data_IF_584578752831
#
_entry.id   IF_584578752831
#
_cell.length_a   1.000
_cell.length_b   1.000
_cell.length_c   1.000
_cell.angle_alpha   90.00
_cell.angle_beta   90.00
_cell.angle_gamma   90.00
#
_symmetry.space_group_name_H-M   'P 1'
#
loop_
_entity.id
_entity.type
_entity.pdbx_description
1 polymer ?
#
# COMPACT_ATOMS: atom_id res chain seq x y z
N UNK A 1 21.84 36.76 -20.28
CA UNK A 1 22.05 37.67 -18.70
C UNK A 1 22.47 35.97 -17.87
N UNK A 2 23.71 35.66 -17.67
CA UNK A 2 23.80 34.57 -16.98
C UNK A 2 24.66 34.97 -16.05
N UNK A 3 24.44 35.23 -14.74
CA UNK A 3 25.36 35.62 -13.67
C UNK A 3 25.97 34.10 -12.92
N UNK A 4 26.92 33.78 -13.01
CA UNK A 4 27.90 33.47 -12.19
C UNK A 4 28.17 33.94 -10.72
N UNK A 5 28.26 32.79 -10.10
CA UNK A 5 28.31 32.88 -8.64
C UNK A 5 29.90 32.34 -8.16
N UNK A 6 30.79 32.67 -8.31
CA UNK A 6 31.71 31.92 -7.47
C UNK A 6 31.91 31.97 -6.30
N UNK A 7 32.73 30.90 -5.42
CA UNK A 7 32.44 30.40 -4.32
C UNK A 7 33.57 31.10 -3.72
N UNK A 8 33.46 31.33 -1.90
CA UNK A 8 34.00 32.02 -1.33
C UNK A 8 34.98 31.13 0.01
N UNK A 9 36.38 30.99 -0.02
CA UNK A 9 36.95 30.53 0.73
C UNK A 9 37.39 30.91 1.99
N UNK A 10 37.31 29.68 2.70
CA UNK A 10 38.01 30.13 4.68
C UNK A 10 38.68 28.95 4.37
N UNK A 11 40.00 29.76 4.74
CA UNK A 11 41.10 29.07 5.50
C UNK A 11 41.31 29.57 6.82
N UNK A 12 41.61 28.49 7.72
CA UNK A 12 41.09 27.87 9.33
C UNK A 12 42.34 27.11 9.82
N UNK A 13 43.32 27.36 10.17
CA UNK A 13 44.89 26.86 10.78
C UNK A 13 45.11 26.23 12.05
N UNK A 14 45.93 25.71 11.97
CA UNK A 14 46.79 24.95 13.20
C UNK A 14 46.08 23.68 13.69
N UNK A 15 47.34 22.79 13.83
CA UNK A 15 47.40 21.75 15.10
C UNK A 15 47.93 20.75 14.66
N UNK A 16 49.62 20.67 14.52
CA UNK A 16 50.36 19.95 14.64
C UNK A 16 50.69 19.73 16.64
N UNK A 17 50.85 17.56 16.55
CA UNK A 17 51.20 17.56 17.71
C UNK A 17 51.61 16.04 17.34
N UNK A 18 52.86 16.04 17.78
CA UNK A 18 53.73 14.46 17.63
C UNK A 18 53.48 13.97 19.10
N UNK A 19 53.30 12.69 19.10
CA UNK A 19 53.18 11.74 20.27
C UNK A 19 53.64 10.19 19.66
N UNK A 20 54.60 9.48 19.87
CA UNK A 20 55.01 8.69 20.09
C UNK A 20 54.24 7.51 21.23
N UNK A 21 54.17 5.88 20.96
CA UNK A 21 54.28 5.21 22.08
C UNK A 21 53.49 3.94 21.43
N UNK A 22 53.68 2.82 21.84
CA UNK A 22 53.99 1.56 21.78
C UNK A 22 52.98 0.58 20.79
N UNK A 23 53.54 -0.72 20.75
CA UNK A 23 53.01 -1.36 20.26
C UNK A 23 52.50 -2.84 20.93
N UNK A 24 52.21 -3.28 19.99
CA UNK A 24 51.07 -5.05 20.49
C UNK A 24 50.11 -5.10 20.61
N UNK A 25 48.97 -6.35 20.65
CA UNK A 25 49.90 -6.79 19.29
C UNK A 25 47.96 -7.68 18.72
N UNK A 26 47.81 -7.91 17.45
CA UNK A 26 46.86 -8.91 17.02
C UNK A 26 46.34 -10.02 17.84
N UNK A 27 44.82 -9.18 17.83
CA UNK A 27 43.12 -10.34 18.44
C UNK A 27 42.49 -10.28 17.02
N UNK A 28 42.54 -12.21 16.34
CA UNK A 28 41.97 -12.40 15.52
C UNK A 28 40.10 -12.41 16.13
N UNK A 29 39.60 -11.94 14.69
CA UNK A 29 37.82 -12.29 14.92
C UNK A 29 37.99 -13.85 15.08
N UNK A 30 37.25 -14.73 15.92
CA UNK A 30 36.72 -16.37 15.56
C UNK A 30 35.52 -15.97 15.16
N UNK A 31 35.64 -17.20 13.61
CA UNK A 31 34.06 -16.88 13.15
C UNK A 31 33.05 -17.75 14.07
N UNK A 32 32.41 -16.65 14.17
CA UNK A 32 30.53 -16.79 14.51
C UNK A 32 30.14 -18.15 14.28
N UNK A 33 29.53 -18.88 14.74
CA UNK A 33 28.60 -20.08 14.39
C UNK A 33 27.71 -19.96 14.33
N UNK A 34 27.20 -20.74 12.75
CA UNK A 34 25.91 -20.55 12.89
C UNK A 34 24.84 -20.91 13.69
N UNK A 35 24.03 -20.65 14.47
CA UNK A 35 23.00 -20.92 14.94
C UNK A 35 21.62 -20.97 13.74
N UNK A 36 21.69 -22.46 13.68
CA UNK A 36 20.47 -22.59 12.80
C UNK A 36 19.40 -22.16 13.61
N UNK A 37 18.39 -21.53 14.24
CA UNK A 37 17.31 -21.32 15.09
C UNK A 37 16.27 -21.39 13.37
N UNK A 38 15.69 -23.05 13.52
CA UNK A 38 14.05 -23.25 13.28
C UNK A 38 13.39 -22.65 13.48
N UNK A 39 13.11 -21.13 13.09
CA UNK A 39 11.63 -20.63 12.83
C UNK A 39 10.66 -21.41 12.35
N UNK A 40 9.80 -22.15 13.33
CA UNK A 40 8.43 -23.01 12.79
C UNK A 40 7.72 -21.78 12.39
N UNK A 41 7.57 -21.84 10.59
CA UNK A 41 6.21 -20.99 10.19
C UNK A 41 5.19 -20.79 11.26
N UNK A 42 4.72 -19.78 11.72
CA UNK A 42 3.11 -19.68 12.56
C UNK A 42 1.91 -20.42 11.47
N UNK A 43 0.92 -21.86 12.13
CA UNK A 43 0.06 -21.99 11.85
C UNK A 43 -0.64 -20.74 10.90
N UNK A 44 -0.95 -20.91 9.71
CA UNK A 44 -2.02 -20.26 9.10
C UNK A 44 -3.23 -19.62 10.02
N UNK A 45 -3.70 -18.31 10.34
CA UNK A 45 -4.61 -17.92 10.85
C UNK A 45 -6.07 -18.01 10.45
N UNK A 46 -6.80 -18.54 11.86
CA UNK A 46 -7.69 -19.66 11.83
C UNK A 46 -8.84 -18.98 10.85
N UNK A 47 -10.06 -19.47 10.09
CA UNK A 47 -10.91 -18.82 9.47
C UNK A 47 -11.59 -18.02 10.50
N UNK A 48 -12.04 -16.95 9.81
CA UNK A 48 -12.91 -15.59 10.58
C UNK A 48 -14.32 -15.74 11.24
N UNK A 49 -14.52 -15.71 12.00
CA UNK A 49 -15.70 -16.02 12.67
C UNK A 49 -16.74 -15.61 11.51
N UNK A 50 -17.57 -16.77 10.79
CA UNK A 50 -19.09 -16.26 10.06
C UNK A 50 -19.63 -15.08 10.64
N UNK A 51 -20.32 -14.43 9.78
CA UNK A 51 -20.83 -13.16 10.14
C UNK A 51 -22.22 -13.32 10.82
N UNK A 52 -22.39 -12.79 12.14
CA UNK A 52 -23.45 -13.04 12.37
C UNK A 52 -24.95 -11.91 11.84
N UNK A 53 -25.74 -12.71 12.09
CA UNK A 53 -26.73 -12.06 11.08
C UNK A 53 -27.57 -10.97 11.88
N UNK A 54 -28.24 -10.13 10.83
CA UNK A 54 -28.47 -8.80 10.57
C UNK A 54 -29.98 -9.08 11.88
N UNK A 55 -29.88 -8.27 12.41
CA UNK A 55 -31.42 -8.32 13.35
C UNK A 55 -32.08 -8.12 12.67
N UNK A 56 -33.47 -8.63 11.95
CA UNK A 56 -34.75 -8.21 11.34
C UNK A 56 -35.32 -6.85 10.63
N UNK A 57 -35.10 -6.35 10.09
CA UNK A 57 -35.83 -4.75 9.87
C UNK A 57 -37.19 -4.82 9.81
N UNK A 58 -37.87 -4.03 10.74
CA UNK A 58 -38.77 -3.93 11.23
C UNK A 58 -39.78 -3.91 10.02
N UNK A 59 -41.14 -4.19 9.94
CA UNK A 59 -41.65 -4.13 8.50
C UNK A 59 -42.44 -2.92 8.72
N UNK A 60 -42.36 -2.04 7.97
CA UNK A 60 -43.65 -0.74 7.46
C UNK A 60 -43.99 -0.75 5.86
N UNK A 61 -45.12 -1.73 6.33
CA UNK A 61 -46.51 -1.84 4.93
C UNK A 61 -46.52 -0.74 4.70
N UNK A 62 -46.76 -0.82 3.42
CA UNK A 62 -47.20 0.08 2.38
C UNK A 62 -47.41 -0.48 0.85
N UNK A 63 -48.51 -1.20 0.56
CA UNK A 63 -49.54 -1.48 -0.55
C UNK A 63 -48.97 -0.49 -1.92
N UNK A 64 -48.53 -0.73 -2.69
CA UNK A 64 -48.62 -0.28 -3.38
C UNK A 64 -48.56 -1.10 -5.13
N UNK A 65 -49.63 -0.78 -5.95
CA UNK A 65 -49.87 -2.12 -7.69
C UNK A 65 -48.69 -1.89 -8.55
N UNK A 66 -48.13 -2.73 -8.74
CA UNK A 66 -47.90 -3.26 -9.97
C UNK A 66 -47.56 -2.80 -10.94
N UNK A 67 -46.66 -2.35 -11.21
CA UNK A 67 -45.45 -2.67 -12.23
C UNK A 67 -44.38 -3.45 -12.83
N UNK A 68 -44.20 -4.50 -13.24
CA UNK A 68 -43.33 -5.55 -13.98
C UNK A 68 -41.99 -4.99 -13.87
N UNK A 69 -40.78 -5.18 -12.74
CA UNK A 69 -39.41 -4.51 -13.62
C UNK A 69 -38.94 -5.69 -13.70
N UNK A 70 -38.92 -5.63 -15.09
CA UNK A 70 -38.01 -6.82 -15.69
C UNK A 70 -36.70 -7.28 -15.03
N UNK A 71 -35.78 -8.24 -14.37
CA UNK A 71 -34.89 -7.84 -13.98
C UNK A 71 -33.58 -7.58 -15.27
N UNK A 72 -32.18 -7.01 -14.80
CA UNK A 72 -31.17 -6.64 -15.34
C UNK A 72 -30.66 -7.83 -15.82
N UNK A 73 -31.12 -7.99 -16.93
CA UNK A 73 -30.10 -9.22 -17.75
C UNK A 73 -28.99 -8.74 -17.60
N UNK A 74 -28.07 -9.68 -16.93
CA UNK A 74 -26.38 -9.93 -16.34
C UNK A 74 -26.01 -10.00 -18.01
N UNK A 75 -25.25 -8.81 -18.45
CA UNK A 75 -24.03 -8.67 -19.51
C UNK A 75 -23.26 -9.28 -19.45
N UNK A 76 -23.29 -10.55 -19.52
CA UNK A 76 -21.59 -11.82 -19.68
C UNK A 76 -20.84 -10.79 -20.17
N UNK A 77 -19.92 -10.35 -18.49
CA UNK A 77 -18.85 -9.72 -18.47
C UNK A 77 -17.77 -10.69 -19.36
N UNK A 78 -17.28 -9.78 -20.58
CA UNK A 78 -16.11 -10.73 -21.23
C UNK A 78 -14.82 -11.21 -20.20
N UNK A 79 -14.26 -11.84 -20.54
CA UNK A 79 -12.99 -12.73 -19.60
C UNK A 79 -12.07 -11.59 -19.80
N UNK A 80 -11.76 -10.94 -19.08
CA UNK A 80 -10.91 -10.07 -18.69
C UNK A 80 -9.80 -10.52 -18.14
N UNK A 81 -8.92 -10.87 -18.81
CA UNK A 81 -7.74 -11.80 -18.25
C UNK A 81 -7.13 -10.60 -16.69
N UNK A 82 -7.32 -11.03 -15.90
CA UNK A 82 -7.69 -9.59 -14.23
C UNK A 82 -6.15 -10.04 -14.21
N UNK A 83 -5.18 -9.09 -14.51
CA UNK A 83 -3.32 -9.20 -14.45
C UNK A 83 -3.58 -9.30 -13.00
N UNK A 84 -2.86 -9.79 -12.26
CA UNK A 84 -2.39 -10.59 -11.15
C UNK A 84 -0.47 -9.74 -10.93
N UNK A 85 -0.70 -9.47 -9.23
CA UNK A 85 0.72 -8.81 -9.16
C UNK A 85 2.15 -10.07 -9.47
N UNK A 86 1.44 -11.68 -9.07
CA UNK A 86 2.30 -12.78 -9.03
C UNK A 86 2.98 -12.52 -11.25
N UNK A 87 2.03 -12.14 -11.80
CA UNK A 87 2.39 -12.48 -13.55
C UNK A 87 3.69 -11.16 -14.03
N UNK A 88 2.92 -10.44 -13.48
CA UNK A 88 3.84 -9.16 -13.96
C UNK A 88 4.53 -8.37 -13.23
N UNK A 89 4.68 -8.46 -12.07
CA UNK A 89 5.71 -7.48 -10.74
C UNK A 89 6.43 -8.57 -10.38
N UNK A 90 7.20 -9.49 -10.92
CA UNK A 90 8.00 -10.25 -9.94
C UNK A 90 9.19 -9.70 -9.95
N UNK A 91 9.78 -9.23 -10.88
CA UNK A 91 11.21 -8.85 -10.56
C UNK A 91 11.04 -7.54 -10.39
N UNK A 92 9.97 -6.65 -10.19
CA UNK A 92 9.72 -5.51 -9.97
C UNK A 92 8.70 -4.91 -8.37
N UNK A 93 9.25 -5.43 -7.47
CA UNK A 93 8.12 -5.51 -6.36
C UNK A 93 8.80 -3.71 -5.46
N UNK A 94 9.87 -3.36 -5.59
CA UNK A 94 10.20 -2.04 -5.12
C UNK A 94 9.62 -1.25 -5.70
N UNK A 95 9.31 -1.33 -6.63
CA UNK A 95 8.46 -0.66 -7.86
C UNK A 95 6.82 -0.33 -7.59
N UNK A 96 6.39 -1.96 -7.45
CA UNK A 96 4.90 -1.90 -7.52
C UNK A 96 4.80 -1.03 -5.96
N UNK A 97 5.60 -1.40 -4.86
CA UNK A 97 5.48 -0.94 -3.32
C UNK A 97 5.40 1.22 -3.77
N UNK A 98 6.30 1.49 -4.17
CA UNK A 98 6.37 2.63 -4.64
C UNK A 98 5.03 3.11 -5.17
N UNK A 99 5.12 2.75 -6.22
CA UNK A 99 3.93 3.26 -7.37
C UNK A 99 2.47 3.03 -6.96
N UNK A 100 2.17 1.85 -6.52
CA UNK A 100 0.75 1.35 -6.29
C UNK A 100 0.31 1.26 -4.89
N UNK A 101 1.06 0.59 -3.71
CA UNK A 101 1.17 0.01 -2.31
C UNK A 101 0.86 1.20 -1.29
N UNK A 102 2.07 1.93 -1.58
CA UNK A 102 2.24 3.00 -0.85
C UNK A 102 1.27 4.55 -1.37
N UNK A 103 1.14 5.18 -2.39
CA UNK A 103 0.20 5.75 -3.01
C UNK A 103 -1.42 5.31 -2.65
N UNK A 104 -1.51 4.26 -2.60
CA UNK A 104 -3.20 3.66 -2.42
C UNK A 104 -3.14 3.88 -1.17
N UNK A 105 -2.30 3.55 -0.05
CA UNK A 105 -2.57 4.04 1.63
C UNK A 105 -2.70 5.33 1.49
N UNK A 106 -1.82 6.54 1.14
CA UNK A 106 -1.71 7.72 1.07
C UNK A 106 -3.21 8.69 0.62
N UNK A 107 -3.49 8.11 -0.30
CA UNK A 107 -4.70 8.54 -1.44
C UNK A 107 -6.17 8.07 0.09
N UNK A 108 -6.34 6.86 0.71
CA UNK A 108 -7.07 6.45 1.63
C UNK A 108 -6.88 7.89 3.03
N UNK A 109 -5.64 7.84 3.58
CA UNK A 109 -5.32 8.94 4.69
C UNK A 109 -5.73 10.01 4.29
N UNK A 110 -5.58 10.51 3.12
CA UNK A 110 -6.23 11.73 2.22
C UNK A 110 -7.62 12.12 2.47
N UNK A 111 -8.49 10.76 2.45
CA UNK A 111 -9.82 9.97 2.12
C UNK A 111 -10.66 10.73 3.63
N UNK A 112 -9.68 10.14 4.75
CA UNK A 112 -10.11 9.81 6.06
C UNK A 112 -10.54 11.51 6.38
N UNK A 113 -9.35 12.23 6.23
CA UNK A 113 -8.66 13.87 6.34
C UNK A 113 -10.42 14.31 5.50
N UNK A 114 -10.77 14.26 4.67
CA UNK A 114 -10.99 14.90 4.06
C UNK A 114 -12.59 14.29 4.50
N UNK A 115 -13.18 13.00 5.31
CA UNK A 115 -14.40 12.81 5.50
C UNK A 115 -14.77 13.62 6.91
N UNK A 116 -13.86 13.42 7.74
CA UNK A 116 -13.36 14.51 9.10
C UNK A 116 -13.47 15.62 8.99
N UNK A 117 -13.20 16.48 8.00
CA UNK A 117 -13.66 17.90 7.68
C UNK A 117 -15.02 18.27 7.46
N UNK A 118 -15.36 17.18 6.69
CA UNK A 118 -17.27 17.34 5.89
C UNK A 118 -17.87 16.98 7.70
N UNK A 119 -17.28 16.49 8.34
CA UNK A 119 -18.40 16.12 9.23
C UNK A 119 -17.89 17.22 10.04
N UNK A 120 -16.92 17.86 10.32
CA UNK A 120 -16.73 19.02 11.41
C UNK A 120 -17.48 20.38 10.66
N UNK A 121 -17.93 20.46 9.13
CA UNK A 121 -18.34 21.64 8.65
C UNK A 121 -20.01 21.33 8.90
N UNK A 122 -20.63 19.81 8.69
CA UNK A 122 -22.12 19.68 9.16
C UNK A 122 -22.00 20.26 10.36
N UNK A 123 -21.05 19.65 11.54
CA UNK A 123 -21.23 19.99 13.21
C UNK A 123 -21.33 21.57 13.20
N UNK A 124 -20.53 22.14 12.81
CA UNK A 124 -20.63 23.58 11.99
C UNK A 124 -22.01 24.22 11.78
N UNK A 125 -22.73 23.59 10.79
CA UNK A 125 -23.86 23.69 10.03
C UNK A 125 -24.94 23.65 11.48
N UNK A 126 -25.09 22.71 11.97
CA UNK A 126 -25.81 22.45 12.54
C UNK A 126 -25.79 23.12 14.04
N UNK A 127 -24.95 23.39 14.47
CA UNK A 127 -25.09 24.91 15.85
C UNK A 127 -25.08 26.00 15.35
N UNK A 128 -24.61 26.02 14.42
CA UNK A 128 -25.16 27.44 13.39
C UNK A 128 -27.12 27.66 13.05
N UNK A 129 -27.77 26.64 12.80
CA UNK A 129 -29.09 26.31 12.95
C UNK A 129 -29.83 26.67 13.75
N UNK A 130 -28.96 26.05 15.11
CA UNK A 130 -29.82 26.15 16.42
C UNK A 130 -29.48 27.48 17.13
N UNK A 131 -28.63 28.21 16.42
CA UNK A 131 -28.27 29.56 17.30
C UNK A 131 -29.35 30.45 16.61
N UNK A 132 -29.85 30.40 14.90
CA UNK A 132 -30.59 30.91 14.11
C UNK A 132 -32.04 30.78 14.85
N UNK A 133 -32.95 29.00 15.32
CA UNK A 133 -33.71 29.08 16.10
C UNK A 133 -33.96 29.85 17.63
N UNK A 134 -32.99 29.62 18.14
CA UNK A 134 -32.81 30.45 19.46
C UNK A 134 -33.08 31.66 19.40
N UNK A 135 -32.49 32.59 18.14
CA UNK A 135 -32.70 34.15 17.91
C UNK A 135 -34.36 33.97 17.49
N UNK A 136 -34.45 33.33 16.49
CA UNK A 136 -36.29 33.61 15.98
C UNK A 136 -37.06 33.17 17.67
N UNK A 137 -36.39 32.56 18.05
CA UNK A 137 -37.57 32.49 19.37
C UNK A 137 -37.68 33.60 20.23
N UNK A 138 -36.70 34.22 20.26
CA UNK A 138 -36.32 34.99 21.28
C UNK A 138 -37.31 36.43 20.92
N UNK A 139 -36.94 36.62 19.74
CA UNK A 139 -37.93 38.00 18.95
C UNK A 139 -39.53 37.61 19.03
N UNK A 140 -39.68 36.75 19.39
CA UNK A 140 -41.15 36.25 18.91
C UNK A 140 -42.09 35.84 20.93
N UNK A 141 -41.06 36.17 21.96
CA UNK A 141 -41.43 35.95 23.25
C UNK A 141 -42.20 37.02 23.65
N UNK A 142 -42.80 37.82 23.02
CA UNK A 142 -43.45 39.12 23.39
C UNK A 142 -45.03 39.14 23.17
N UNK A 143 -45.16 38.09 22.18
CA UNK A 143 -46.87 37.60 22.49
C UNK A 143 -47.11 35.63 21.98
N UNK A 144 -48.41 35.56 20.88
CA UNK A 144 -48.52 34.62 20.68
C UNK A 144 -47.83 33.90 19.09
N UNK A 145 -47.12 33.47 19.04
CA UNK A 145 -46.19 33.56 18.15
C UNK A 145 -46.84 32.64 16.95
N UNK A 146 -47.06 32.96 15.57
CA UNK A 146 -47.85 32.80 14.63
C UNK A 146 -47.59 31.08 14.19
N UNK A 147 -48.22 30.39 13.70
CA UNK A 147 -47.87 28.73 13.54
C UNK A 147 -46.87 28.81 12.76
N UNK A 148 -46.92 30.05 11.41
CA UNK A 148 -46.05 29.40 10.48
C UNK A 148 -44.50 29.73 10.96
N UNK A 149 -44.09 30.54 11.91
CA UNK A 149 -42.70 31.17 12.68
C UNK A 149 -42.38 29.71 13.53
N UNK A 150 -43.35 29.46 14.02
CA UNK A 150 -42.72 28.26 14.80
C UNK A 150 -42.53 26.70 13.90
N UNK A 151 -43.36 26.36 13.18
CA UNK A 151 -43.23 25.43 11.71
C UNK A 151 -41.71 26.03 11.52
N UNK A 152 -41.11 26.77 11.40
CA UNK A 152 -39.62 27.38 10.67
C UNK A 152 -38.66 26.94 11.61
N UNK A 153 -38.83 27.37 13.14
CA UNK A 153 -38.37 27.16 14.40
C UNK A 153 -37.69 25.99 14.24
N UNK A 154 -39.12 25.04 14.01
CA UNK A 154 -39.09 23.31 14.46
C UNK A 154 -37.87 22.72 13.42
N UNK A 155 -38.28 23.80 11.88
CA UNK A 155 -37.80 22.80 10.64
C UNK A 155 -36.42 23.26 11.29
N UNK A 156 -35.64 24.24 11.62
CA UNK A 156 -33.80 24.50 11.35
C UNK A 156 -33.68 23.77 13.12
N UNK A 157 -34.59 23.38 13.65
CA UNK A 157 -33.66 22.22 14.94
C UNK A 157 -33.82 20.79 14.42
N UNK A 158 -34.83 20.21 13.40
CA UNK A 158 -34.78 19.30 12.89
C UNK A 158 -33.76 19.13 12.24
N UNK A 159 -33.36 19.82 11.18
CA UNK A 159 -32.38 20.53 10.62
C UNK A 159 -30.54 19.94 10.93
N UNK A 160 -30.85 20.82 12.25
CA UNK A 160 -29.81 20.87 12.57
C UNK A 160 -29.18 19.54 13.32
N UNK A 161 -30.36 18.40 14.21
CA UNK A 161 -30.19 17.22 14.19
C UNK A 161 -29.88 16.27 13.25
N UNK A 162 -30.29 16.40 11.78
CA UNK A 162 -30.22 15.89 10.99
C UNK A 162 -28.49 15.87 10.31
N UNK A 163 -27.63 17.27 10.32
CA UNK A 163 -26.90 17.41 10.23
C UNK A 163 -25.60 17.14 11.47
N UNK A 164 -25.83 16.87 12.67
CA UNK A 164 -25.25 16.05 13.75
C UNK A 164 -25.37 14.91 13.45
N UNK A 165 -26.36 14.27 13.46
CA UNK A 165 -26.07 13.19 12.64
C UNK A 165 -25.50 12.26 11.64
N UNK A 166 -25.75 13.17 10.77
CA UNK A 166 -24.61 13.06 9.28
C UNK A 166 -23.58 13.17 9.76
N UNK A 167 -22.88 14.18 10.43
CA UNK A 167 -21.79 14.23 10.69
C UNK A 167 -20.91 12.80 11.33
N UNK A 168 -22.00 12.52 12.61
CA UNK A 168 -21.27 11.40 13.37
C UNK A 168 -21.33 9.86 12.46
N UNK A 169 -22.47 9.55 11.29
CA UNK A 169 -22.27 8.88 10.40
C UNK A 169 -20.75 8.91 9.80
N UNK A 170 -20.81 9.78 9.21
CA UNK A 170 -19.82 10.12 8.31
C UNK A 170 -18.36 10.14 9.05
N UNK A 171 -18.21 10.17 10.17
CA UNK A 171 -16.78 9.92 11.06
C UNK A 171 -16.74 8.48 11.43
N UNK A 172 -17.66 7.99 12.19
CA UNK A 172 -17.58 6.63 12.74
C UNK A 172 -18.36 5.56 11.38
N UNK A 173 -18.71 5.46 10.82
CA UNK A 173 -19.30 4.66 10.11
C UNK A 173 -18.56 4.75 8.46
N UNK A 174 -17.58 5.67 8.13
CA UNK A 174 -16.87 5.81 6.97
C UNK A 174 -15.61 5.90 7.38
N UNK A 175 -15.16 7.32 7.90
CA UNK A 175 -13.53 7.78 8.26
C UNK A 175 -12.96 6.73 9.44
N UNK A 176 -13.62 6.13 10.13
CA UNK A 176 -13.07 5.02 11.53
C UNK A 176 -12.98 3.64 10.76
N UNK A 177 -13.80 3.51 9.89
CA UNK A 177 -13.97 2.09 9.57
C UNK A 177 -12.56 2.07 8.56
N UNK A 178 -12.47 2.79 7.75
CA UNK A 178 -11.51 3.16 6.54
C UNK A 178 -9.80 3.12 7.27
N UNK A 179 -10.13 3.57 8.40
CA UNK A 179 -8.77 4.05 9.27
C UNK A 179 -8.45 3.08 10.19
N UNK A 180 -9.32 2.23 10.62
CA UNK A 180 -9.36 0.89 11.37
C UNK A 180 -8.54 -0.36 10.24
N UNK A 181 -9.25 -0.35 8.74
CA UNK A 181 -8.39 -1.09 7.96
C UNK A 181 -6.89 -0.62 7.84
N UNK A 182 -6.75 0.31 7.49
CA UNK A 182 -5.27 0.96 6.96
C UNK A 182 -4.34 0.53 8.60
N UNK A 183 -4.98 0.62 9.41
CA UNK A 183 -4.25 0.25 10.95
C UNK A 183 -3.67 -1.37 10.86
N UNK A 184 -5.00 -2.11 10.32
CA UNK A 184 -5.02 -3.38 10.00
C UNK A 184 -3.47 -3.66 9.60
N UNK A 185 -3.88 -3.02 8.11
CA UNK A 185 -3.04 -3.24 7.21
C UNK A 185 -1.63 -2.74 7.41
N UNK A 186 -1.06 -1.98 8.19
CA UNK A 186 0.09 -1.64 8.49
C UNK A 186 1.00 -2.34 9.08
N UNK A 187 1.06 -3.61 9.75
CA UNK A 187 1.39 -4.37 10.46
C UNK A 187 1.76 -5.52 9.19
N UNK A 188 0.61 -5.91 8.60
CA UNK A 188 0.72 -6.24 6.95
C UNK A 188 2.05 -6.18 6.37
N UNK A 189 1.71 -5.32 6.09
CA UNK A 189 2.36 -4.31 5.14
C UNK A 189 3.61 -4.26 5.41
N UNK A 190 4.51 -3.98 6.46
CA UNK A 190 5.48 -4.17 6.78
C UNK A 190 6.49 -5.07 6.67
N UNK A 191 5.74 -5.92 7.04
CA UNK A 191 6.38 -7.18 7.01
C UNK A 191 6.37 -7.80 5.31
N UNK A 192 5.48 -7.86 4.89
CA UNK A 192 5.52 -7.88 2.75
C UNK A 192 6.73 -6.87 2.75
N UNK A 193 6.92 -5.62 3.32
CA UNK A 193 8.17 -4.94 2.68
C UNK A 193 9.35 -5.45 3.23
N UNK A 194 9.54 -6.19 4.21
CA UNK A 194 10.28 -5.93 4.70
C UNK A 194 11.21 -7.69 4.11
N UNK A 195 10.16 -8.41 4.00
CA UNK A 195 10.45 -9.71 3.32
C UNK A 195 10.73 -9.47 1.46
N UNK A 196 9.69 -9.12 1.01
CA UNK A 196 9.70 -8.87 -0.74
C UNK A 196 11.48 -8.09 -0.61
N UNK A 197 11.76 -7.00 0.34
CA UNK A 197 12.95 -6.47 0.21
C UNK A 197 14.39 -7.44 0.53
N UNK A 198 14.40 -8.02 1.12
CA UNK A 198 14.93 -9.53 1.82
C UNK A 198 15.60 -10.60 0.30
N UNK A 199 14.32 -10.57 -0.11
CA UNK A 199 14.19 -11.77 -1.21
C UNK A 199 15.35 -11.50 -2.59
N UNK A 200 15.08 -10.12 -2.87
CA UNK A 200 15.45 -9.44 -3.95
C UNK A 200 16.80 -8.97 -3.57
N UNK A 201 17.07 -8.87 -2.33
CA UNK A 201 18.70 -8.86 -2.11
C UNK A 201 19.29 -10.22 -2.24
N UNK A 202 18.86 -11.63 -1.82
CA UNK A 202 19.24 -12.72 -1.66
C UNK A 202 19.71 -13.11 -3.26
N UNK A 203 18.28 -13.00 -4.14
CA UNK A 203 18.24 -13.11 -5.84
C UNK A 203 19.76 -12.55 -5.83
N UNK A 204 19.69 -11.07 -5.91
CA UNK A 204 20.61 -10.50 -6.51
C UNK A 204 22.34 -10.92 -6.11
N UNK A 205 22.16 -11.57 -5.01
CA UNK A 205 23.31 -11.35 -4.05
C UNK A 205 24.14 -12.88 -4.94
N UNK A 206 22.60 -13.64 -5.16
CA UNK A 206 23.66 -14.92 -5.56
C UNK A 206 23.65 -15.05 -7.23
N UNK A 207 23.03 -14.13 -8.15
CA UNK A 207 23.37 -13.54 -9.38
C UNK A 207 24.38 -13.35 -9.55
N UNK A 208 25.11 -12.05 -8.91
CA UNK A 208 26.19 -11.57 -9.34
C UNK A 208 27.78 -12.82 -8.27
N UNK A 209 27.18 -13.14 -7.62
CA UNK A 209 28.23 -14.80 -7.41
C UNK A 209 28.50 -15.50 -8.32
N UNK A 210 27.07 -15.67 -9.16
CA UNK A 210 27.34 -16.72 -10.00
C UNK A 210 28.07 -15.89 -11.24
N UNK A 211 27.59 -14.59 -11.77
CA UNK A 211 28.22 -14.06 -12.62
C UNK A 211 29.63 -13.44 -12.58
N UNK A 212 30.32 -13.75 -11.28
CA UNK A 212 31.46 -13.29 -10.89
C UNK A 212 32.13 -14.58 -11.37
N UNK A 213 31.74 -15.95 -11.11
CA UNK A 213 32.51 -17.60 -10.82
C UNK A 213 32.43 -17.47 -12.80
N UNK A 214 31.27 -17.15 -12.99
CA UNK A 214 31.03 -17.60 -14.02
C UNK A 214 32.28 -16.70 -15.27
N UNK A 215 32.52 -15.27 -15.16
CA UNK A 215 33.54 -14.20 -15.63
C UNK A 215 35.06 -15.40 -15.59
N UNK A 216 35.31 -15.96 -14.07
CA UNK A 216 37.08 -16.15 -13.50
C UNK A 216 36.88 -17.56 -14.65
N UNK A 217 35.82 -18.48 -14.77
CA UNK A 217 36.47 -19.67 -15.34
C UNK A 217 35.90 -19.33 -17.00
N UNK A 218 35.41 -17.95 -17.73
CA UNK A 218 35.67 -17.66 -18.73
C UNK A 218 37.47 -17.16 -19.09
N UNK A 219 37.62 -16.32 -18.17
CA UNK A 219 39.03 -15.67 -18.32
C UNK A 219 40.15 -17.20 -18.29
N UNK A 220 39.41 -18.24 -17.29
CA UNK A 220 40.68 -19.61 -17.05
C UNK A 220 40.40 -20.13 -18.64
N UNK A 221 39.30 -20.35 -19.64
CA UNK A 221 39.47 -21.23 -20.40
C UNK A 221 39.92 -20.52 -21.64
N UNK A 222 40.02 -18.88 -21.97
CA UNK A 222 40.31 -18.02 -22.94
C UNK A 222 42.55 -18.38 -22.55
N UNK A 223 42.74 -18.57 -21.31
CA UNK A 223 44.03 -18.34 -20.71
C UNK A 223 44.28 -19.66 -20.99
N UNK A 224 43.79 -21.03 -20.82
CA UNK A 224 44.01 -22.26 -21.46
C UNK A 224 44.45 -22.66 -23.02
N UNK A 225 43.80 -21.70 -23.90
CA UNK A 225 43.37 -22.35 -25.49
C UNK A 225 44.65 -20.73 -25.37
N UNK A 226 44.37 -19.90 -25.35
CA UNK A 226 46.34 -19.13 -25.76
C UNK A 226 47.20 -19.69 -25.45
N UNK A 227 47.34 -20.42 -24.69
CA UNK A 227 48.32 -21.32 -24.10
C UNK A 227 49.01 -22.35 -24.94
N UNK A 228 47.53 -23.23 -25.08
CA UNK A 228 47.74 -24.25 -26.16
C UNK A 228 47.90 -23.93 -27.34
N UNK A 229 47.50 -23.05 -28.22
CA UNK A 229 47.84 -22.43 -29.71
C UNK A 229 49.56 -22.05 -29.29
N UNK A 230 49.85 -21.07 -28.18
CA UNK A 230 51.57 -21.07 -28.05
C UNK A 230 52.18 -22.60 -28.06
N UNK A 231 51.89 -23.29 -27.36
CA UNK A 231 53.15 -24.24 -27.25
C UNK A 231 52.21 -25.34 -28.80
N UNK A 232 51.36 -25.78 -29.43
CA UNK A 232 50.92 -26.35 -30.70
C UNK A 232 52.09 -25.35 -32.08
N UNK A 233 52.04 -23.84 -31.65
CA UNK A 233 53.04 -23.12 -32.42
C UNK A 233 54.38 -23.13 -32.80
N UNK A 234 54.77 -23.79 -31.27
CA UNK A 234 56.24 -23.64 -30.79
C UNK A 234 56.71 -25.30 -31.08
N UNK A 235 55.65 -26.19 -31.08
CA UNK A 235 55.95 -27.31 -31.30
C UNK A 235 57.32 -28.32 -32.04
N UNK A 236 57.92 -27.22 -33.11
CA UNK A 236 58.61 -27.22 -34.20
C UNK A 236 60.48 -26.57 -33.52
N UNK A 237 60.13 -26.09 -32.45
CA UNK A 237 61.01 -25.60 -31.31
C UNK A 237 62.20 -26.36 -30.96
N UNK A 238 62.99 -26.27 -29.90
CA UNK A 238 63.70 -27.26 -28.95
C UNK A 238 62.86 -27.81 -28.08
N UNK A 239 63.42 -28.90 -27.83
CA UNK A 239 62.28 -30.19 -26.88
C UNK A 239 62.42 -29.44 -25.49
N UNK A 240 63.66 -28.48 -24.89
CA UNK A 240 63.24 -27.41 -23.32
C UNK A 240 62.29 -26.68 -23.50
N UNK A 241 62.34 -25.57 -24.52
CA UNK A 241 61.24 -24.70 -24.53
C UNK A 241 59.85 -25.27 -25.00
N UNK A 242 59.95 -26.19 -25.61
CA UNK A 242 58.10 -27.18 -25.81
C UNK A 242 57.84 -27.20 -24.83
N UNK A 243 58.78 -27.78 -23.74
CA UNK A 243 58.47 -28.74 -22.74
C UNK A 243 57.58 -27.97 -21.73
N UNK A 244 58.70 -26.33 -21.64
CA UNK A 244 57.97 -25.43 -20.81
C UNK A 244 56.78 -24.78 -21.47
N UNK A 245 55.94 -24.61 -22.05
CA UNK A 245 54.55 -24.29 -22.94
C UNK A 245 53.97 -24.97 -22.56
N UNK A 246 54.08 -26.83 -22.64
CA UNK A 246 53.14 -28.06 -22.67
C UNK A 246 52.48 -27.81 -21.15
N UNK A 247 53.93 -27.57 -20.32
CA UNK A 247 53.86 -27.52 -18.57
C UNK A 247 52.79 -26.38 -18.28
N UNK A 248 53.36 -25.15 -18.94
CA UNK A 248 52.29 -24.45 -18.74
C UNK A 248 50.50 -24.51 -19.23
N UNK A 249 50.39 -24.95 -20.40
CA UNK A 249 49.13 -25.37 -21.19
C UNK A 249 48.40 -26.50 -20.23
N UNK A 250 49.50 -27.35 -19.15
CA UNK A 250 48.41 -28.34 -18.66
C UNK A 250 48.34 -27.68 -17.36
N UNK A 251 48.91 -26.39 -16.86
CA UNK A 251 48.57 -26.15 -15.66
C UNK A 251 46.96 -25.02 -16.06
N UNK A 252 47.13 -24.29 -17.22
CA UNK A 252 46.02 -23.78 -17.44
C UNK A 252 44.78 -24.07 -17.62
N UNK A 253 44.88 -25.89 -18.36
CA UNK A 253 43.80 -26.15 -18.78
C UNK A 253 42.97 -27.05 -16.98
N UNK A 254 44.29 -26.84 -16.25
CA UNK A 254 43.48 -27.77 -14.78
C UNK A 254 43.27 -26.75 -14.02
N UNK A 255 43.79 -25.42 -14.86
CA UNK A 255 42.65 -24.34 -13.62
C UNK A 255 41.42 -23.92 -14.37
N UNK A 256 41.69 -24.17 -15.30
CA UNK A 256 40.09 -24.03 -16.00
C UNK A 256 38.86 -25.37 -15.77
N UNK A 257 39.68 -26.56 -15.97
CA UNK A 257 39.05 -27.74 -14.99
C UNK A 257 38.08 -27.35 -13.48
N UNK A 258 39.15 -26.66 -12.77
CA UNK A 258 39.01 -26.36 -11.35
C UNK A 258 37.83 -25.08 -11.49
N UNK A 259 38.02 -24.51 -12.45
CA UNK A 259 37.07 -23.04 -12.36
C UNK A 259 35.68 -23.69 -12.72
N UNK A 260 35.34 -24.66 -13.94
CA UNK A 260 34.61 -25.64 -14.46
C UNK A 260 33.64 -26.16 -13.11
N UNK A 261 34.55 -26.29 -12.10
CA UNK A 261 33.61 -27.01 -10.97
C UNK A 261 33.03 -26.55 -10.28
N UNK A 262 34.40 -25.08 -10.23
CA UNK A 262 33.59 -23.67 -9.22
C UNK A 262 31.94 -23.49 -9.43
N UNK A 263 32.24 -23.31 -11.29
CA UNK A 263 31.13 -22.92 -11.87
C UNK A 263 29.89 -23.51 -11.70
N UNK A 264 29.78 -24.79 -11.61
CA UNK A 264 28.70 -25.76 -11.44
C UNK A 264 27.93 -25.88 -10.19
N UNK A 265 29.09 -25.58 -8.86
CA UNK A 265 28.52 -25.53 -7.90
C UNK A 265 27.82 -24.11 -7.80
N UNK A 266 28.32 -23.02 -8.17
CA UNK A 266 27.54 -21.82 -8.20
C UNK A 266 25.80 -21.96 -9.45
N UNK A 267 25.96 -22.44 -10.41
CA UNK A 267 24.58 -23.07 -10.71
C UNK A 267 23.97 -23.41 -9.99
N UNK A 268 24.37 -24.28 -9.30
CA UNK A 268 23.00 -25.28 -8.18
C UNK A 268 22.73 -24.61 -7.06
N UNK A 269 23.71 -23.37 -6.52
CA UNK A 269 23.55 -22.45 -5.52
C UNK A 269 22.36 -21.80 -6.14
N UNK A 270 22.68 -21.04 -7.22
CA UNK A 270 21.83 -19.85 -7.84
C UNK A 270 20.48 -20.44 -8.10
N UNK A 271 20.17 -21.85 -8.65
CA UNK A 271 19.18 -22.22 -9.22
C UNK A 271 18.00 -22.71 -7.46
N UNK A 272 18.99 -23.24 -6.40
CA UNK A 272 18.27 -23.11 -5.22
C UNK A 272 17.27 -21.95 -4.85
N UNK A 273 18.65 -20.29 -4.97
CA UNK A 273 17.65 -19.24 -4.59
C UNK A 273 16.62 -18.90 -5.53
N UNK A 274 17.02 -19.47 -6.88
CA UNK A 274 15.72 -19.29 -7.95
C UNK A 274 14.10 -19.67 -7.11
N UNK A 275 14.32 -20.99 -7.14
CA UNK A 275 13.29 -21.40 -6.72
C UNK A 275 12.66 -21.40 -5.63
N UNK A 276 13.93 -20.87 -4.14
CA UNK A 276 13.02 -20.34 -3.10
C UNK A 276 12.73 -18.63 -2.90
N UNK A 277 13.44 -17.94 -4.27
CA UNK A 277 12.15 -16.64 -4.27
C UNK A 277 11.23 -16.92 -5.84
N UNK A 278 11.21 -17.90 -6.21
CA UNK A 278 9.87 -18.46 -6.68
C UNK A 278 8.71 -18.50 -6.07
N UNK A 279 8.95 -19.52 -4.77
CA UNK A 279 7.85 -19.44 -4.00
C UNK A 279 7.48 -18.78 -2.99
N UNK A 280 8.49 -17.84 -2.38
CA UNK A 280 8.33 -16.93 -1.19
C UNK A 280 8.08 -16.04 -1.77
N UNK A 281 8.27 -14.61 -2.85
CA UNK A 281 7.90 -14.14 -3.99
C UNK A 281 6.48 -14.11 -4.04
N UNK A 282 5.79 -15.00 -4.26
CA UNK A 282 4.65 -15.60 -5.02
C UNK A 282 3.57 -15.10 -3.87
N UNK A 283 4.12 -15.94 -2.92
CA UNK A 283 3.58 -15.27 -1.48
C UNK A 283 3.39 -13.78 -1.26
N UNK A 284 4.44 -13.07 -1.25
CA UNK A 284 4.47 -12.09 -0.97
C UNK A 284 3.29 -10.99 -1.78
N UNK A 285 3.68 -11.61 -3.29
CA UNK A 285 2.88 -10.39 -3.96
C UNK A 285 1.35 -10.76 -3.98
N UNK A 286 1.12 -12.07 -3.57
CA UNK A 286 -0.59 -12.59 -3.17
C UNK A 286 -1.18 -11.61 -2.71
N UNK A 287 -0.14 -11.74 -1.02
CA UNK A 287 -1.23 -11.15 0.05
C UNK A 287 -0.36 -9.63 -0.08
N UNK A 288 -0.03 -8.72 -1.02
CA UNK A 288 -0.15 -7.58 -1.13
C UNK A 288 -1.25 -7.43 -2.49
N UNK A 289 -1.32 -8.22 -3.27
CA UNK A 289 -2.66 -7.98 -4.06
C UNK A 289 -3.83 -8.41 -2.96
N UNK A 290 -3.85 -9.23 -2.40
CA UNK A 290 -5.35 -9.40 -1.39
C UNK A 290 -5.50 -8.10 -0.45
N UNK A 291 -4.33 -7.60 -0.08
CA UNK A 291 -4.44 -6.30 0.79
C UNK A 291 -5.25 -5.21 0.00
N UNK A 292 -4.68 -4.91 -1.21
CA UNK A 292 -5.20 -3.74 -2.55
C UNK A 292 -6.40 -4.37 -2.45
N UNK A 293 -7.11 -5.07 -2.76
CA UNK A 293 -8.21 -5.58 -3.36
C UNK A 293 -8.98 -5.12 -2.29
N UNK A 294 -8.92 -6.10 -0.65
CA UNK A 294 -9.61 -5.16 0.60
C UNK A 294 -9.64 -4.09 0.56
N UNK A 295 -8.57 -3.19 0.23
CA UNK A 295 -8.52 -1.38 0.37
C UNK A 295 -9.63 -1.19 -0.65
N UNK A 296 -9.67 -1.43 -1.84
CA UNK A 296 -10.13 -1.30 -3.12
C UNK A 296 -11.82 -1.36 -2.35
N UNK A 297 -12.32 -2.54 -1.57
CA UNK A 297 -13.62 -2.95 -1.73
C UNK A 297 -14.15 -2.37 -0.37
N UNK A 298 -13.10 -1.95 0.57
CA UNK A 298 -13.35 -1.15 1.78
C UNK A 298 -14.01 0.41 1.15
N UNK A 299 -13.05 1.24 0.31
CA UNK A 299 -13.01 2.22 -0.10
C UNK A 299 -14.57 2.43 -1.05
N UNK A 300 -14.63 1.57 -1.98
CA UNK A 300 -15.98 1.17 -2.66
C UNK A 300 -17.25 1.35 -1.48
N UNK A 301 -16.75 0.50 -0.67
CA UNK A 301 -18.05 0.41 0.40
C UNK A 301 -18.50 1.66 0.73
N UNK A 302 -17.40 2.59 1.45
CA UNK A 302 -17.57 3.40 2.67
C UNK A 302 -18.11 4.61 1.18
N UNK A 303 -17.71 4.85 0.11
CA UNK A 303 -18.31 5.49 -0.90
C UNK A 303 -20.01 5.66 -1.01
N UNK A 304 -19.95 4.21 -1.01
CA UNK A 304 -21.47 3.74 -0.96
C UNK A 304 -22.48 4.00 0.25
N UNK A 305 -21.73 3.90 1.59
CA UNK A 305 -22.42 4.48 2.39
C UNK A 305 -22.33 6.06 2.45
N UNK A 306 -21.79 6.49 1.97
CA UNK A 306 -21.58 8.04 1.90
C UNK A 306 -23.26 7.96 0.85
N UNK A 307 -23.13 7.80 -0.58
CA UNK A 307 -24.28 8.53 -0.70
C UNK A 307 -25.48 7.93 -0.07
N UNK A 308 -25.67 6.32 0.16
CA UNK A 308 -27.08 6.36 1.30
C UNK A 308 -27.54 7.58 2.32
N UNK A 309 -26.05 7.89 3.00
CA UNK A 309 -26.38 9.02 3.54
C UNK A 309 -26.65 10.13 3.63
N UNK A 310 -26.03 10.72 2.86
CA UNK A 310 -26.50 11.86 2.08
C UNK A 310 -27.91 11.56 1.02
N UNK A 311 -28.42 10.33 0.81
CA UNK A 311 -29.64 10.23 -0.40
C UNK A 311 -30.50 10.14 1.28
N UNK A 312 -30.34 9.93 2.41
CA UNK A 312 -31.56 9.80 3.66
C UNK A 312 -31.40 11.29 3.72
N UNK A 313 -30.45 12.29 4.43
CA UNK A 313 -30.35 13.43 4.63
C UNK A 313 -31.40 14.09 3.72
N UNK A 314 -30.98 14.10 2.35
CA UNK A 314 -32.08 14.97 2.03
C UNK A 314 -33.85 14.81 1.85
N UNK A 315 -33.84 13.64 1.75
CA UNK A 315 -35.28 13.11 1.86
C UNK A 315 -35.83 13.72 3.24
N UNK A 316 -35.39 13.01 4.76
CA UNK A 316 -35.77 14.05 5.46
C UNK A 316 -35.65 15.53 5.82
N UNK A 317 -34.72 16.41 4.76
CA UNK A 317 -34.60 17.31 4.46
C UNK A 317 -36.00 18.19 3.63
N UNK A 318 -36.13 17.06 3.09
CA UNK A 318 -37.91 16.98 1.88
C UNK A 318 -38.74 17.32 2.63
N UNK A 319 -38.86 16.11 3.81
CA UNK A 319 -40.28 16.08 4.91
C UNK A 319 -40.40 17.11 5.76
N UNK A 320 -39.42 18.00 6.14
CA UNK A 320 -39.18 19.01 7.15
C UNK A 320 -39.51 20.20 6.29
N UNK A 321 -39.36 20.20 4.52
CA UNK A 321 -40.08 21.46 4.13
C UNK A 321 -41.43 21.30 3.98
N UNK A 322 -42.09 20.56 3.53
CA UNK A 322 -43.19 19.81 3.07
C UNK A 322 -43.73 20.40 4.30
N UNK A 323 -43.75 19.73 5.64
CA UNK A 323 -44.35 20.32 7.18
C UNK A 323 -44.55 21.56 7.26
N UNK A 324 -43.28 22.60 6.57
CA UNK A 324 -43.53 24.29 6.73
C UNK A 324 -44.07 24.63 5.99
N UNK A 325 -44.45 23.64 4.51
CA UNK A 325 -45.46 24.53 3.29
C UNK A 325 -46.70 23.90 4.16
N UNK A 326 -47.14 23.15 4.76
CA UNK A 326 -48.62 22.40 5.51
C UNK A 326 -48.88 23.79 6.86
N UNK A 327 -48.15 23.81 7.20
CA UNK A 327 -48.21 24.69 8.04
C UNK A 327 -48.52 26.37 7.89
N UNK A 328 -47.98 26.37 6.62
CA UNK A 328 -48.13 28.17 6.24
C UNK A 328 -50.25 27.93 5.52
N UNK A 329 -49.76 26.58 4.64
CA UNK A 329 -50.85 26.40 4.17
C UNK A 329 -52.77 26.51 5.10
N UNK A 330 -52.25 26.00 6.45
CA UNK A 330 -53.08 25.90 7.34
C UNK A 330 -53.48 27.20 8.17
N UNK A 331 -52.43 28.01 8.11
CA UNK A 331 -52.75 29.41 8.37
C UNK A 331 -53.29 30.55 7.70
N UNK A 332 -52.88 30.34 6.19
CA UNK A 332 -53.69 30.94 5.43
C UNK A 332 -55.06 30.76 4.89
N UNK A 333 -55.36 29.04 5.11
CA UNK A 333 -56.47 28.29 5.08
C UNK A 333 -57.76 29.07 6.70
N UNK A 334 -56.94 29.48 7.79
CA UNK A 334 -57.54 30.23 9.16
C UNK A 334 -57.98 31.98 8.41
N UNK A 335 -57.24 32.75 7.37
CA UNK A 335 -57.46 33.50 7.26
C UNK A 335 -58.52 33.96 6.95
N UNK A 336 -59.12 33.02 5.52
CA UNK A 336 -59.77 32.82 4.59
C UNK A 336 -61.54 32.75 5.12
N UNK A 337 -61.72 32.86 6.81
CA UNK A 337 -62.45 32.16 7.53
C UNK A 337 -63.23 33.45 8.28
N UNK A 338 -62.36 34.43 8.17
CA UNK A 338 -62.38 35.91 8.98
C UNK A 338 -63.11 36.71 8.28
#
# INVERSE_FOLDING_TARGET
MLELGEPETAEGDKGAGAGAGAEDPEEAPEPNAAASDGAAYPAAPAPAPAPVPAPPAAALGAEAPGEAAEAPKEVPEAPHDSLTFKEQMWDCFELLWAQRLGPSRKMLEGFISCMRERAQLERQYARGLLQSAAKLQQTTSEGAVPLPLEAVVTNLRHRAEQCAVLAEELEQDVADTVEQMLVQHAEVSHRLYSDGIRLMRHWHSASQCCEGVEERYLQACSAAEAEAVQCAALSALKPAEWKGWAESTIRSSRQAVAAEKELHKAFHKFNLSVELQEKQMTLVLDAAQDMEEKRAMCFKDAVMKIAVFDTSWLRNVQYDVDSCVQALEECAGLMNYR
#
